data_IF_318977870064
#
_entry.id   IF_318977870064
#
_cell.length_a   1.000
_cell.length_b   1.000
_cell.length_c   1.000
_cell.angle_alpha   90.00
_cell.angle_beta   90.00
_cell.angle_gamma   90.00
#
_symmetry.space_group_name_H-M   'P 1'
#
loop_
_entity.id
_entity.type
_entity.pdbx_description
1 polymer ?
#
# COMPACT_ATOMS: atom_id res chain seq x y z
N UNK A 1 66.90 -18.75 0.76
CA UNK A 1 66.19 -18.07 0.94
C UNK A 1 65.18 -17.20 0.44
N UNK A 2 65.79 -16.80 -0.65
CA UNK A 2 64.53 -16.62 -1.78
C UNK A 2 63.27 -17.83 -2.55
N UNK A 3 63.70 -19.14 -2.55
CA UNK A 3 63.25 -19.58 -3.10
C UNK A 3 61.75 -20.31 -1.85
N UNK A 4 61.91 -20.31 -0.83
CA UNK A 4 60.79 -20.37 0.19
C UNK A 4 60.14 -19.35 0.53
N UNK A 5 60.51 -18.37 0.10
CA UNK A 5 59.47 -16.58 -0.29
C UNK A 5 58.48 -16.74 -1.28
N UNK A 6 59.39 -17.50 -2.65
CA UNK A 6 57.86 -17.18 -3.79
C UNK A 6 57.04 -18.31 -3.31
N UNK A 7 57.23 -19.80 -3.25
CA UNK A 7 56.27 -20.57 -2.42
C UNK A 7 55.09 -20.11 -2.03
N UNK A 8 55.94 -19.30 -0.66
CA UNK A 8 54.66 -18.93 0.55
C UNK A 8 54.27 -17.75 -0.70
N UNK A 9 54.41 -16.70 -0.96
CA UNK A 9 54.11 -16.14 -1.99
C UNK A 9 52.69 -16.16 -2.99
N UNK A 10 53.36 -17.09 -3.70
CA UNK A 10 52.23 -18.25 -4.61
C UNK A 10 50.99 -18.47 -3.79
N UNK A 11 51.67 -19.41 -2.52
CA UNK A 11 50.30 -19.89 -1.94
C UNK A 11 49.34 -18.95 -1.29
N UNK A 12 50.05 -17.58 -0.80
CA UNK A 12 49.18 -16.40 -0.87
C UNK A 12 48.14 -15.74 -1.75
N UNK A 13 48.57 -15.87 -3.14
CA UNK A 13 47.98 -15.34 -4.23
C UNK A 13 46.73 -16.50 -4.38
N UNK A 14 46.62 -17.73 -4.62
CA UNK A 14 46.13 -18.46 -4.85
C UNK A 14 44.56 -18.37 -3.57
N UNK A 15 45.39 -18.57 -2.03
CA UNK A 15 44.43 -18.26 -1.11
C UNK A 15 43.76 -17.21 -1.00
N UNK A 16 44.21 -15.91 -1.85
CA UNK A 16 43.47 -14.67 -1.98
C UNK A 16 42.23 -14.69 -3.21
N UNK A 17 42.98 -15.26 -4.29
CA UNK A 17 41.48 -15.74 -5.23
C UNK A 17 41.08 -16.31 -4.63
N UNK A 18 40.79 -17.27 -3.69
CA UNK A 18 40.37 -18.75 -3.43
C UNK A 18 38.85 -17.81 -2.52
N UNK A 19 39.53 -16.64 -1.58
CA UNK A 19 38.39 -16.42 -0.59
C UNK A 19 37.63 -15.14 -1.17
N UNK A 20 38.37 -14.37 -1.94
CA UNK A 20 37.73 -13.21 -2.33
C UNK A 20 37.23 -13.34 -3.95
N UNK A 21 37.47 -14.10 -4.79
CA UNK A 21 36.90 -14.69 -5.89
C UNK A 21 37.57 -13.47 -7.07
N UNK A 22 36.57 -13.46 -8.18
CA UNK A 22 36.82 -12.62 -9.17
C UNK A 22 35.91 -11.86 -9.40
N UNK A 23 36.17 -10.20 -9.53
CA UNK A 23 35.37 -8.83 -9.68
C UNK A 23 35.06 -9.12 -10.71
N UNK A 24 33.18 -8.95 -10.17
CA UNK A 24 32.30 -9.36 -10.91
C UNK A 24 31.52 -10.92 -11.09
N UNK A 25 31.83 -11.44 -10.06
CA UNK A 25 30.90 -12.74 -9.90
C UNK A 25 29.51 -12.07 -9.08
N UNK A 26 28.54 -13.35 -9.71
CA UNK A 26 26.96 -12.82 -9.21
C UNK A 26 27.11 -14.22 -8.04
N UNK A 27 26.15 -13.57 -6.74
CA UNK A 27 26.02 -14.34 -5.67
C UNK A 27 24.44 -14.30 -5.38
N UNK A 28 24.32 -15.43 -4.91
CA UNK A 28 22.66 -15.53 -4.90
C UNK A 28 22.35 -15.30 -3.24
N UNK A 29 23.74 -15.19 -2.20
CA UNK A 29 23.61 -14.96 -0.82
C UNK A 29 23.62 -13.22 -1.25
N UNK A 30 23.35 -12.57 0.15
CA UNK A 30 23.46 -11.37 0.29
C UNK A 30 24.80 -10.95 0.19
N UNK A 31 25.03 -9.21 -0.23
CA UNK A 31 26.35 -8.97 -0.23
C UNK A 31 27.21 -8.93 0.80
N UNK A 32 28.10 -8.78 0.69
CA UNK A 32 29.24 -8.71 1.80
C UNK A 32 29.24 -7.02 2.20
N UNK A 33 28.82 -6.70 3.34
CA UNK A 33 28.97 -5.57 4.30
C UNK A 33 30.01 -4.86 5.03
N UNK A 34 30.94 -4.29 4.28
CA UNK A 34 32.17 -4.03 5.20
C UNK A 34 31.93 -2.88 6.53
N UNK A 35 30.88 -1.84 6.37
CA UNK A 35 30.84 -1.10 7.59
C UNK A 35 29.23 -1.25 7.91
N UNK A 36 28.39 -1.84 8.29
CA UNK A 36 27.18 -2.05 8.45
C UNK A 36 26.56 -1.42 9.53
N UNK A 37 27.47 -0.58 10.39
CA UNK A 37 26.86 0.03 11.85
C UNK A 37 25.72 0.64 11.11
N UNK A 38 25.30 1.66 10.11
CA UNK A 38 24.13 2.29 10.48
C UNK A 38 23.57 2.06 9.02
N UNK A 39 23.86 0.76 8.79
CA UNK A 39 22.72 0.05 7.43
C UNK A 39 21.85 -1.02 8.28
N UNK A 40 22.28 -0.82 9.24
CA UNK A 40 20.89 -1.78 10.64
C UNK A 40 20.99 -1.23 11.98
N UNK A 41 20.17 -0.07 11.92
CA UNK A 41 19.77 0.56 12.95
C UNK A 41 19.09 -0.07 14.10
N UNK A 42 19.24 0.28 15.40
CA UNK A 42 18.40 -0.32 16.26
C UNK A 42 17.05 0.24 16.67
N UNK A 43 16.25 0.47 15.55
CA UNK A 43 15.25 0.96 15.65
C UNK A 43 14.03 0.36 14.56
N UNK A 44 13.43 0.50 14.87
CA UNK A 44 12.03 -0.31 14.55
C UNK A 44 11.67 0.28 13.23
N UNK A 45 11.84 -0.37 12.28
CA UNK A 45 11.07 0.17 10.98
C UNK A 45 9.72 0.29 10.59
N UNK A 46 9.00 0.27 9.96
CA UNK A 46 7.88 -0.18 9.00
C UNK A 46 8.12 -1.24 8.19
N UNK A 47 7.05 -2.31 8.64
CA UNK A 47 6.99 -3.74 7.94
C UNK A 47 8.16 -4.62 8.47
N UNK A 48 9.35 -4.20 9.74
CA UNK A 48 10.58 -4.78 9.78
C UNK A 48 9.78 -5.73 11.11
N UNK A 49 10.78 -6.62 11.04
CA UNK A 49 10.44 -7.93 11.50
C UNK A 49 10.52 -7.21 13.61
N UNK A 50 9.98 -8.23 14.56
CA UNK A 50 10.64 -7.76 15.76
C UNK A 50 10.50 -8.87 17.03
N UNK A 51 11.52 -9.67 16.79
CA UNK A 51 11.48 -10.77 18.14
C UNK A 51 10.42 -10.66 19.49
N UNK A 52 10.44 -9.33 19.42
CA UNK A 52 9.72 -9.15 20.95
C UNK A 52 8.40 -9.15 20.75
N UNK A 53 7.34 -9.54 19.78
CA UNK A 53 6.10 -9.92 20.21
C UNK A 53 5.44 -11.11 18.94
N UNK A 54 4.97 -11.97 19.91
CA UNK A 54 4.58 -13.51 19.27
C UNK A 54 4.61 -13.81 17.82
N UNK A 55 4.19 -12.60 16.53
CA UNK A 55 3.41 -12.41 15.66
C UNK A 55 4.98 -12.27 14.97
N UNK A 56 6.26 -12.08 15.42
CA UNK A 56 7.43 -11.47 14.96
C UNK A 56 7.48 -10.25 13.91
N UNK A 57 6.08 -9.27 14.34
CA UNK A 57 6.46 -7.83 13.85
C UNK A 57 6.28 -6.66 14.66
N UNK A 58 7.09 -5.76 14.03
CA UNK A 58 7.25 -4.82 14.06
C UNK A 58 5.79 -3.91 14.47
N UNK A 59 5.49 -3.60 13.55
CA UNK A 59 4.09 -2.83 13.61
C UNK A 59 3.11 -3.54 14.10
N UNK A 60 2.53 -2.50 15.07
CA UNK A 60 1.59 -3.07 15.91
C UNK A 60 0.26 -2.15 15.34
N UNK A 61 -0.89 -2.96 15.14
CA UNK A 61 -2.52 -2.66 14.60
C UNK A 61 -2.43 -1.53 15.96
N UNK A 62 -3.60 -0.51 16.01
CA UNK A 62 -3.92 -0.12 16.81
C UNK A 62 -5.24 -0.63 17.48
N UNK A 63 -5.45 -0.11 19.00
CA UNK A 63 -6.08 -0.44 19.52
C UNK A 63 -7.52 -0.31 18.82
N UNK A 64 -8.63 -1.16 18.66
CA UNK A 64 -10.01 -1.06 18.24
C UNK A 64 -10.76 0.49 18.97
N UNK A 65 -11.06 1.04 17.98
CA UNK A 65 -11.94 2.17 18.22
C UNK A 65 -10.86 3.16 18.55
N UNK A 66 -9.78 3.33 18.04
CA UNK A 66 -8.75 4.28 18.01
C UNK A 66 -9.07 5.56 16.81
N UNK A 67 -9.46 6.52 16.58
CA UNK A 67 -9.64 7.39 15.81
C UNK A 67 -8.52 8.68 16.00
N UNK A 68 -8.05 8.52 14.53
CA UNK A 68 -6.63 9.20 14.59
C UNK A 68 -7.15 10.37 14.65
N UNK A 69 -6.15 11.56 14.98
CA UNK A 69 -6.06 12.85 14.85
C UNK A 69 -5.06 13.02 13.95
N UNK A 70 -5.72 14.59 12.66
CA UNK A 70 -5.20 14.44 11.18
C UNK A 70 -3.97 13.97 11.01
N UNK A 71 -3.66 13.64 9.97
CA UNK A 71 -2.42 13.32 9.47
C UNK A 71 -1.43 14.19 9.56
N UNK A 72 -1.69 15.89 9.78
CA UNK A 72 -0.22 16.26 9.67
C UNK A 72 0.19 16.31 11.12
N UNK A 73 1.52 15.90 10.76
CA UNK A 73 2.21 16.52 12.58
C UNK A 73 2.06 18.05 13.03
N UNK A 74 1.32 18.24 14.17
CA UNK A 74 1.51 19.54 14.87
C UNK A 74 2.71 20.05 14.67
N UNK A 75 3.23 20.74 13.53
CA UNK A 75 4.12 21.97 13.42
C UNK A 75 4.20 22.17 14.81
N UNK A 76 6.06 22.65 15.50
CA UNK A 76 5.78 23.84 16.69
C UNK A 76 5.45 24.91 16.29
N UNK A 77 4.42 25.80 17.27
CA UNK A 77 4.31 26.70 16.82
C UNK A 77 5.52 27.74 17.21
N UNK A 78 6.40 28.74 16.48
CA UNK A 78 7.55 29.51 16.66
C UNK A 78 6.72 30.65 16.09
N UNK A 79 7.00 31.73 17.05
CA UNK A 79 5.83 32.68 16.70
C UNK A 79 6.85 33.80 16.06
N UNK A 80 7.86 33.51 15.30
CA UNK A 80 8.40 34.24 14.05
C UNK A 80 7.89 33.86 12.82
N UNK A 81 6.64 33.53 12.95
CA UNK A 81 6.41 33.10 11.03
C UNK A 81 6.12 34.01 10.22
N UNK A 82 6.41 34.21 9.33
CA UNK A 82 5.80 35.58 8.55
C UNK A 82 4.44 34.84 7.66
N UNK A 83 3.78 36.66 7.91
CA UNK A 83 1.66 36.53 7.79
C UNK A 83 1.74 35.81 6.44
N UNK A 84 0.92 34.57 6.55
CA UNK A 84 0.83 33.98 5.34
C UNK A 84 1.32 32.30 5.55
N UNK A 85 1.47 32.38 6.95
CA UNK A 85 1.91 30.80 7.66
C UNK A 85 1.07 30.60 8.82
N UNK A 86 0.15 31.28 8.88
CA UNK A 86 -1.03 31.48 9.63
C UNK A 86 -1.90 29.95 9.96
N UNK A 87 -2.11 29.12 10.65
CA UNK A 87 -2.64 28.00 10.63
C UNK A 87 -4.12 27.54 10.10
N UNK A 88 -4.31 28.45 8.46
CA UNK A 88 -5.17 28.16 7.31
C UNK A 88 -4.25 27.46 6.51
N UNK A 89 -4.92 26.33 6.85
CA UNK A 89 -4.12 25.54 5.59
C UNK A 89 -4.61 26.10 4.33
N UNK A 90 -3.74 25.93 3.09
CA UNK A 90 -4.75 26.68 2.42
C UNK A 90 -5.76 25.50 1.77
N UNK A 91 -6.95 25.81 1.13
CA UNK A 91 -8.08 25.45 0.73
C UNK A 91 -7.46 24.16 -0.23
N UNK A 92 -6.61 24.28 -0.82
CA UNK A 92 -5.66 23.39 -1.60
C UNK A 92 -5.40 21.85 -1.27
N UNK A 93 -6.21 21.38 -0.96
CA UNK A 93 -6.57 19.96 -1.53
C UNK A 93 -5.10 18.81 -1.54
N UNK A 94 -4.30 19.03 -0.53
CA UNK A 94 -4.11 17.68 -0.43
C UNK A 94 -4.70 16.34 -0.33
N UNK A 95 -5.40 16.03 -0.78
CA UNK A 95 -6.45 15.24 -1.00
C UNK A 95 -6.31 14.29 -0.05
N UNK A 96 -7.41 14.57 1.62
CA UNK A 96 -7.03 13.77 2.54
C UNK A 96 -6.86 12.72 2.25
N UNK A 97 -5.54 11.85 2.24
CA UNK A 97 -5.15 9.89 1.72
C UNK A 97 -5.65 9.51 3.45
N UNK A 98 -6.87 9.43 3.23
CA UNK A 98 -8.11 8.70 4.35
C UNK A 98 -8.00 7.03 3.72
N UNK A 99 -8.39 6.41 4.75
CA UNK A 99 -8.88 5.05 4.09
C UNK A 99 -10.60 4.76 5.02
N UNK A 100 -10.81 5.90 5.31
CA UNK A 100 -12.25 5.98 6.11
C UNK A 100 -11.90 6.88 6.99
N UNK A 101 -11.97 8.39 7.28
CA UNK A 101 -12.33 9.23 8.51
C UNK A 101 -13.45 9.66 9.23
N UNK A 102 -14.33 9.80 9.00
CA UNK A 102 -15.61 9.77 8.69
C UNK A 102 -16.84 8.78 8.10
N UNK A 103 -18.00 9.72 9.58
CA UNK A 103 -19.65 8.82 9.16
C UNK A 103 -20.52 9.37 8.18
N UNK A 104 -19.76 10.30 7.58
CA UNK A 104 -20.62 10.21 6.37
C UNK A 104 -20.91 9.91 5.32
N UNK A 105 -21.92 9.87 4.31
CA UNK A 105 -21.88 9.48 2.71
C UNK A 105 -20.66 9.22 1.81
N UNK A 106 -19.78 9.80 2.16
CA UNK A 106 -18.26 9.78 1.26
C UNK A 106 -18.02 9.02 2.11
N UNK A 107 -17.36 8.62 3.48
CA UNK A 107 -16.52 7.88 4.22
C UNK A 107 -17.60 6.53 3.93
N UNK A 108 -19.17 6.55 4.11
CA UNK A 108 -19.69 5.07 4.49
C UNK A 108 -20.08 4.45 3.22
N UNK A 109 -20.77 5.14 2.32
CA UNK A 109 -21.98 5.16 1.26
C UNK A 109 -23.22 4.89 1.37
N UNK A 110 -23.48 5.33 3.27
CA UNK A 110 -24.74 5.81 3.65
C UNK A 110 -25.73 6.84 3.80
N UNK A 111 -26.67 6.89 3.57
CA UNK A 111 -27.39 7.87 3.53
C UNK A 111 -28.75 7.63 4.78
N UNK A 112 -28.65 7.99 6.26
CA UNK A 112 -28.94 7.41 6.97
C UNK A 112 -28.49 6.08 7.18
N UNK A 113 -29.64 4.94 7.47
CA UNK A 113 -29.85 3.96 7.50
C UNK A 113 -29.63 2.89 6.32
N UNK A 114 -29.79 3.07 5.28
CA UNK A 114 -29.62 3.02 3.69
C UNK A 114 -28.65 3.14 3.13
N UNK A 115 -28.27 2.46 2.13
CA UNK A 115 -27.59 2.90 1.25
C UNK A 115 -27.55 4.48 0.58
N UNK A 116 -27.03 4.75 0.07
CA UNK A 116 -27.27 6.21 -1.00
C UNK A 116 -27.06 6.04 -2.15
N UNK A 117 -27.34 6.93 -3.34
CA UNK A 117 -27.44 6.61 -4.78
C UNK A 117 -26.61 8.13 -5.14
N UNK A 118 -26.13 7.97 -5.53
CA UNK A 118 -25.46 9.13 -6.45
C UNK A 118 -24.08 9.34 -6.19
N UNK A 119 -22.91 9.14 -7.23
CA UNK A 119 -21.42 9.73 -6.73
C UNK A 119 -21.30 11.15 -6.44
N UNK A 120 -20.78 11.12 -4.92
CA UNK A 120 -20.62 12.24 -3.87
C UNK A 120 -19.43 13.43 -4.69
N UNK A 121 -18.65 13.14 -5.79
CA UNK A 121 -17.55 13.21 -6.58
C UNK A 121 -18.42 14.62 -7.85
N UNK A 122 -17.63 15.48 -8.21
CA UNK A 122 -18.15 15.49 -9.62
C UNK A 122 -17.42 14.56 -10.43
N UNK A 123 -18.32 14.07 -11.36
CA UNK A 123 -17.84 12.79 -12.74
C UNK A 123 -17.16 13.62 -13.72
N UNK A 124 -15.50 14.01 -13.31
CA UNK A 124 -14.86 14.85 -14.41
C UNK A 124 -13.95 13.58 -15.65
N UNK A 125 -13.41 14.01 -16.46
CA UNK A 125 -12.66 12.80 -17.54
C UNK A 125 -11.26 12.26 -15.99
N UNK A 126 -10.92 13.18 -15.50
CA UNK A 126 -9.69 13.30 -15.03
C UNK A 126 -10.10 11.78 -13.49
N UNK A 127 -11.10 12.10 -13.21
CA UNK A 127 -12.22 11.22 -12.14
C UNK A 127 -12.23 9.91 -13.03
N UNK A 128 -12.94 9.86 -14.10
CA UNK A 128 -12.89 8.58 -14.79
C UNK A 128 -11.75 7.77 -15.13
N UNK A 129 -10.42 8.72 -15.64
CA UNK A 129 -9.38 8.32 -15.96
C UNK A 129 -9.05 7.25 -14.96
N UNK A 130 -9.08 7.90 -13.62
CA UNK A 130 -8.27 7.61 -12.42
C UNK A 130 -8.68 6.25 -12.05
N UNK A 131 -10.74 6.35 -12.39
CA UNK A 131 -11.09 4.96 -11.73
C UNK A 131 -10.60 3.78 -12.82
N UNK A 132 -10.97 4.28 -13.74
CA UNK A 132 -11.08 3.40 -15.17
C UNK A 132 -8.85 2.70 -14.81
N UNK A 133 -7.94 3.69 -14.21
CA UNK A 133 -6.80 3.36 -13.82
C UNK A 133 -6.79 1.89 -12.43
N UNK A 134 -7.51 2.62 -11.53
CA UNK A 134 -8.16 1.43 -9.94
C UNK A 134 -8.57 0.42 -10.37
N UNK A 135 -9.50 0.82 -11.20
CA UNK A 135 -10.43 -1.03 -11.71
C UNK A 135 -9.25 -1.67 -12.37
N UNK A 136 -8.51 -0.93 -12.99
CA UNK A 136 -7.31 -1.81 -13.80
C UNK A 136 -6.47 -2.64 -12.54
N UNK A 137 -5.77 -1.76 -11.77
CA UNK A 137 -4.71 -2.54 -11.19
C UNK A 137 -5.70 -3.60 -9.96
N UNK A 138 -6.75 -3.07 -9.43
CA UNK A 138 -7.42 -3.82 -8.33
C UNK A 138 -8.71 -4.87 -8.74
N UNK A 139 -9.28 -4.58 -9.33
CA UNK A 139 -10.76 -5.10 -9.72
C UNK A 139 -10.79 -6.23 -10.84
N UNK A 140 -9.97 -6.24 -11.96
CA UNK A 140 -10.07 -6.31 -13.65
C UNK A 140 -9.03 -7.72 -13.10
N UNK A 141 -8.50 -8.00 -11.85
CA UNK A 141 -7.57 -9.26 -12.01
C UNK A 141 -8.84 -10.12 -11.81
N UNK A 142 -10.04 -10.00 -11.11
CA UNK A 142 -10.91 -10.91 -10.91
C UNK A 142 -12.08 -10.82 -11.64
N UNK A 143 -12.75 -9.38 -11.70
CA UNK A 143 -14.04 -9.07 -12.50
C UNK A 143 -13.47 -8.97 -14.25
N UNK A 144 -12.54 -8.77 -14.87
CA UNK A 144 -12.18 -8.82 -16.29
C UNK A 144 -12.14 -7.48 -16.52
N UNK A 145 -11.33 -7.37 -17.41
CA UNK A 145 -11.45 -5.59 -18.05
C UNK A 145 -12.88 -5.09 -18.60
N UNK A 146 -13.64 -6.27 -18.66
CA UNK A 146 -15.06 -5.76 -19.13
C UNK A 146 -16.02 -6.11 -18.17
N UNK A 147 -15.17 -5.98 -17.07
CA UNK A 147 -16.30 -6.27 -15.63
C UNK A 147 -17.04 -7.59 -15.92
N UNK A 148 -16.67 -8.75 -16.94
CA UNK A 148 -17.85 -9.55 -16.76
C UNK A 148 -17.71 -10.93 -16.41
N UNK A 149 -16.53 -10.72 -14.79
CA UNK A 149 -16.48 -12.07 -13.88
C UNK A 149 -15.41 -12.99 -15.12
N UNK A 150 -14.82 -12.88 -15.79
CA UNK A 150 -13.72 -13.33 -16.66
C UNK A 150 -12.33 -12.86 -16.07
N UNK A 151 -11.79 -12.45 -15.46
CA UNK A 151 -10.06 -11.82 -14.92
C UNK A 151 -9.32 -13.27 -15.17
N UNK A 152 -8.63 -13.38 -14.73
CA UNK A 152 -7.36 -13.95 -14.75
C UNK A 152 -6.83 -15.11 -13.67
N UNK A 153 -7.68 -14.47 -12.33
CA UNK A 153 -7.68 -15.62 -11.86
C UNK A 153 -8.43 -16.70 -11.50
N UNK A 154 -9.88 -16.66 -12.40
CA UNK A 154 -10.47 -17.31 -12.85
C UNK A 154 -10.08 -18.84 -13.42
N UNK A 155 -8.83 -18.43 -14.05
CA UNK A 155 -8.00 -19.72 -14.42
C UNK A 155 -7.22 -20.63 -13.52
N UNK A 156 -7.46 -19.69 -12.43
CA UNK A 156 -6.75 -20.52 -10.96
C UNK A 156 -7.73 -20.71 -9.65
N UNK A 157 -8.91 -20.93 -10.27
CA UNK A 157 -10.05 -21.73 -9.47
C UNK A 157 -11.28 -20.65 -9.08
N UNK A 158 -10.76 -19.48 -8.97
CA UNK A 158 -11.73 -18.23 -8.45
C UNK A 158 -13.23 -18.05 -9.87
N UNK A 159 -14.29 -19.23 -9.60
CA UNK A 159 -14.73 -18.97 -10.27
C UNK A 159 -16.54 -18.72 -10.51
N UNK A 160 -16.54 -18.29 -9.13
CA UNK A 160 -17.88 -17.35 -8.43
C UNK A 160 -17.78 -16.23 -8.52
N UNK A 161 -16.48 -15.54 -9.57
CA UNK A 161 -16.56 -14.07 -9.46
C UNK A 161 -17.86 -13.53 -10.52
N UNK A 162 -18.71 -12.58 -10.18
CA UNK A 162 -19.85 -12.30 -10.96
C UNK A 162 -19.41 -11.47 -11.67
N UNK A 163 -20.33 -11.15 -13.01
CA UNK A 163 -20.44 -10.13 -13.39
C UNK A 163 -20.74 -8.89 -13.01
N UNK A 164 -20.36 -7.48 -13.42
CA UNK A 164 -20.80 -6.16 -12.50
C UNK A 164 -22.29 -6.02 -13.81
N UNK A 165 -22.21 -6.70 -14.92
CA UNK A 165 -22.99 -5.88 -16.13
C UNK A 165 -24.37 -6.88 -15.60
N UNK A 166 -24.85 -7.49 -14.63
CA UNK A 166 -25.80 -8.16 -13.99
C UNK A 166 -26.78 -7.13 -14.17
N UNK A 167 -27.84 -7.09 -14.34
CA UNK A 167 -28.92 -5.86 -14.17
C UNK A 167 -29.52 -6.02 -12.24
N UNK A 168 -29.00 -6.84 -12.02
CA UNK A 168 -28.98 -6.68 -10.19
C UNK A 168 -28.12 -6.29 -10.04
N UNK A 169 -26.98 -5.80 -10.49
CA UNK A 169 -25.40 -5.32 -9.92
C UNK A 169 -25.88 -3.79 -10.72
N UNK A 170 -26.07 -3.66 -11.96
CA UNK A 170 -26.55 -2.20 -12.53
C UNK A 170 -27.53 -1.37 -11.54
N UNK A 171 -28.64 -2.46 -10.78
CA UNK A 171 -29.82 -1.32 -10.22
C UNK A 171 -29.34 -1.49 -8.63
N UNK A 172 -28.07 -1.74 -8.00
CA UNK A 172 -27.51 -1.28 -7.18
C UNK A 172 -26.81 0.27 -6.63
N UNK A 173 -27.39 0.33 -5.33
CA UNK A 173 -26.85 1.84 -5.08
C UNK A 173 -25.67 1.89 -5.43
N UNK A 174 -25.33 2.92 -4.98
CA UNK A 174 -23.40 3.22 -5.46
C UNK A 174 -22.78 3.03 -3.87
N UNK A 175 -23.77 3.74 -3.22
CA UNK A 175 -23.08 2.95 -1.65
C UNK A 175 -22.94 1.82 -0.83
N UNK A 176 -23.70 0.86 -1.71
CA UNK A 176 -23.76 -0.81 -1.89
C UNK A 176 -22.37 -0.96 -2.54
N UNK A 177 -22.47 -0.64 -3.34
CA UNK A 177 -21.36 -0.83 -4.36
C UNK A 177 -19.83 -0.27 -3.32
N UNK A 178 -19.68 0.94 -2.74
CA UNK A 178 -18.38 1.18 -2.40
C UNK A 178 -18.49 0.16 -0.96
N UNK A 179 -19.18 0.07 -0.27
CA UNK A 179 -19.33 -0.77 1.16
C UNK A 179 -18.73 -2.46 0.85
N UNK A 180 -19.49 -2.82 -0.45
CA UNK A 180 -18.43 -3.82 -0.94
C UNK A 180 -16.96 -3.88 -1.37
N UNK A 181 -16.78 -2.45 -1.88
CA UNK A 181 -15.06 -2.46 -1.76
C UNK A 181 -14.69 -2.49 -0.56
N UNK A 182 -15.26 -1.71 0.36
CA UNK A 182 -14.94 -0.97 1.54
C UNK A 182 -14.88 -2.51 2.46
N UNK A 183 -16.04 -3.24 2.90
CA UNK A 183 -15.47 -4.53 3.58
C UNK A 183 -15.55 -5.71 3.09
N UNK A 184 -15.58 -6.00 2.16
CA UNK A 184 -15.86 -7.25 0.82
C UNK A 184 -17.21 -7.01 1.36
N UNK A 185 -17.27 -8.73 0.52
CA UNK A 185 -19.00 -8.90 0.49
C UNK A 185 -18.90 -11.07 0.07
N UNK A 186 -19.26 -11.68 1.02
CA UNK A 186 -19.22 -13.25 0.55
C UNK A 186 -17.76 -13.61 0.56
N UNK A 187 -17.60 -14.03 -0.53
CA UNK A 187 -16.23 -14.40 -0.86
C UNK A 187 -14.61 -13.42 -1.14
N UNK A 188 -15.15 -12.20 -1.50
CA UNK A 188 -14.12 -10.96 -1.55
C UNK A 188 -14.29 -10.40 -0.39
N UNK A 189 -13.12 -10.31 -0.29
CA UNK A 189 -11.86 -9.75 0.53
C UNK A 189 -12.27 -8.19 0.72
N UNK A 190 -12.37 -7.81 1.93
CA UNK A 190 -12.58 -6.11 1.76
C UNK A 190 -11.05 -6.00 1.21
N UNK A 191 -11.52 -4.06 0.55
CA UNK A 191 -10.21 -3.68 -0.09
C UNK A 191 -9.87 -2.05 0.74
N UNK A 192 -10.88 -1.92 1.99
CA UNK A 192 -10.92 -0.57 2.38
C UNK A 192 -9.42 -0.32 2.97
N UNK A 193 -8.42 -1.10 3.65
CA UNK A 193 -7.36 -0.43 4.20
C UNK A 193 -6.48 -0.80 3.20
N UNK A 194 -6.46 -1.11 1.85
CA UNK A 194 -5.62 -0.74 0.78
C UNK A 194 -5.97 0.38 -0.91
N UNK A 195 -7.31 0.93 -0.92
CA UNK A 195 -7.86 1.86 -1.74
C UNK A 195 -8.26 2.80 -0.70
N UNK A 196 -8.26 4.24 -1.21
CA UNK A 196 -8.58 5.76 -0.58
C UNK A 196 -9.82 6.04 -0.75
N UNK A 197 -10.69 6.38 0.05
CA UNK A 197 -12.00 6.87 -0.10
C UNK A 197 -12.57 7.59 -1.60
N UNK A 198 -11.66 8.41 -1.81
CA UNK A 198 -11.96 9.25 -3.03
C UNK A 198 -11.46 7.97 -4.46
N UNK A 199 -10.33 6.99 -3.93
CA UNK A 199 -10.77 5.95 -5.10
C UNK A 199 -11.50 4.94 -5.24
N UNK A 200 -12.09 5.00 -4.50
CA UNK A 200 -13.44 4.36 -4.06
C UNK A 200 -14.52 4.34 -5.26
N UNK A 201 -15.05 5.84 -4.83
CA UNK A 201 -15.92 6.36 -5.70
C UNK A 201 -15.49 6.77 -7.31
N UNK A 202 -14.28 6.58 -7.41
CA UNK A 202 -13.88 7.11 -8.63
C UNK A 202 -14.04 5.39 -9.50
#
# INVERSE_FOLDING_TARGET
MLRGFFVIFVLCMIAIVAVFGFRGQKSTQPPTEVFPDMVRQPKVRAQAPLDFFADGRGPRLPVAGTVPVGYEMPKPKTEDMPPGMTGDAPEEAHTRVAFSAGTDYFNTGKMGDQWGTGIPLPVTRELMERGQQRFNITCAMCHGAAAVGNGITKQYGLATVVSLQDDRIRKMSDGEIFNTITNGKNTMMPYGPNIVVADRWA
#
